data_IF_933079043395
#
_entry.id   IF_933079043395
#
_cell.length_a   1.000
_cell.length_b   1.000
_cell.length_c   1.000
_cell.angle_alpha   90.00
_cell.angle_beta   90.00
_cell.angle_gamma   90.00
#
_symmetry.space_group_name_H-M   'P 1'
#
loop_
_entity.id
_entity.type
_entity.pdbx_description
1 polymer ?
#
# COMPACT_ATOMS: atom_id res chain seq x y z
N UNK A 1 10.92 -20.09 -11.02
CA UNK A 1 11.24 -18.87 -11.67
C UNK A 1 12.47 -18.19 -10.61
N UNK A 2 13.92 -18.07 -11.12
CA UNK A 2 14.61 -17.25 -10.42
C UNK A 2 14.15 -16.54 -9.31
N UNK A 3 14.68 -15.80 -8.18
CA UNK A 3 14.54 -14.55 -7.39
C UNK A 3 14.93 -13.21 -8.56
N UNK A 4 15.90 -13.39 -9.59
CA UNK A 4 16.31 -12.79 -10.46
C UNK A 4 15.27 -11.85 -11.09
N UNK A 5 13.76 -12.80 -11.17
CA UNK A 5 13.03 -12.18 -11.85
C UNK A 5 11.91 -11.35 -11.28
N UNK A 6 12.06 -11.47 -9.92
CA UNK A 6 10.84 -10.68 -9.05
C UNK A 6 11.73 -9.31 -9.00
N UNK A 7 12.84 -9.67 -8.70
CA UNK A 7 13.31 -8.12 -8.51
C UNK A 7 13.66 -7.42 -9.65
N UNK A 8 13.77 -8.05 -11.22
CA UNK A 8 13.63 -7.48 -12.42
C UNK A 8 12.47 -6.62 -12.01
N UNK A 9 11.15 -7.36 -12.15
CA UNK A 9 9.42 -6.68 -12.02
C UNK A 9 9.68 -5.57 -11.32
N UNK A 10 10.31 -5.45 -9.82
CA UNK A 10 10.05 -4.53 -8.72
C UNK A 10 10.68 -3.51 -9.20
N UNK A 11 11.48 -3.52 -10.07
CA UNK A 11 12.95 -2.39 -10.43
C UNK A 11 12.13 -1.46 -11.61
N UNK A 12 11.67 -2.29 -12.22
CA UNK A 12 10.70 -1.90 -13.86
C UNK A 12 9.63 -1.18 -13.22
N UNK A 13 9.10 -1.61 -11.74
CA UNK A 13 7.97 -0.44 -11.55
C UNK A 13 8.13 0.70 -10.92
N UNK A 14 9.33 0.61 -10.08
CA UNK A 14 9.90 1.45 -9.28
C UNK A 14 10.18 2.55 -10.09
N UNK A 15 10.86 2.42 -11.02
CA UNK A 15 11.32 3.15 -12.92
C UNK A 15 9.85 3.86 -13.18
N UNK A 16 9.07 2.88 -13.30
CA UNK A 16 7.88 3.76 -14.23
C UNK A 16 7.04 4.13 -13.20
N UNK A 17 6.70 3.93 -11.90
CA UNK A 17 6.07 4.47 -10.99
C UNK A 17 6.69 5.87 -10.62
N UNK A 18 7.62 6.08 -10.91
CA UNK A 18 8.61 7.62 -10.65
C UNK A 18 8.21 8.58 -12.19
N UNK A 19 8.21 7.76 -13.55
CA UNK A 19 7.99 8.70 -14.32
C UNK A 19 6.19 8.83 -14.50
N UNK A 20 5.69 8.17 -14.29
CA UNK A 20 4.60 7.93 -14.29
C UNK A 20 3.66 9.26 -13.09
N UNK A 21 4.17 9.23 -11.82
CA UNK A 21 4.29 10.46 -10.95
C UNK A 21 4.23 11.95 -11.65
N UNK A 22 5.55 11.83 -12.00
CA UNK A 22 6.08 12.69 -12.76
C UNK A 22 5.37 13.57 -13.60
N UNK A 23 4.72 12.38 -14.36
CA UNK A 23 3.44 12.46 -15.93
C UNK A 23 2.32 12.99 -15.22
N UNK A 24 1.65 12.48 -14.48
CA UNK A 24 0.85 12.82 -13.63
C UNK A 24 0.67 14.12 -12.53
N UNK A 25 1.97 14.31 -12.03
CA UNK A 25 1.58 15.90 -11.42
C UNK A 25 1.49 16.63 -12.69
N UNK A 26 2.45 16.70 -13.74
CA UNK A 26 2.20 17.54 -14.65
C UNK A 26 1.49 17.88 -15.49
N UNK A 27 0.58 16.70 -15.87
CA UNK A 27 -0.94 16.93 -16.79
C UNK A 27 -1.99 17.02 -15.85
N UNK A 28 -2.34 16.50 -14.05
CA UNK A 28 -3.14 17.50 -13.65
C UNK A 28 -3.06 18.79 -12.83
N UNK A 29 -1.83 19.00 -13.37
CA UNK A 29 -1.40 20.45 -12.44
C UNK A 29 -1.39 20.40 -10.93
N UNK A 30 -1.12 19.35 -10.49
CA UNK A 30 -0.85 19.13 -8.97
C UNK A 30 0.15 20.29 -8.39
N UNK A 31 -0.31 20.49 -6.99
CA UNK A 31 0.73 21.57 -6.54
C UNK A 31 2.00 21.03 -6.12
N UNK A 32 3.20 21.28 -6.56
CA UNK A 32 4.26 20.52 -5.58
C UNK A 32 3.94 20.20 -4.22
N UNK A 33 3.57 18.84 -4.28
CA UNK A 33 3.81 17.93 -3.47
C UNK A 33 4.82 18.28 -2.80
N UNK A 34 5.38 17.83 -0.97
CA UNK A 34 6.75 17.82 -0.26
C UNK A 34 6.34 16.13 -0.96
N UNK A 35 7.47 15.65 -1.76
CA UNK A 35 6.81 14.63 -2.50
C UNK A 35 7.49 13.02 -1.66
N UNK A 36 8.71 13.42 -0.61
CA UNK A 36 9.10 12.36 0.26
C UNK A 36 7.94 12.33 1.95
N UNK A 37 7.75 13.17 2.00
CA UNK A 37 6.82 13.04 3.74
C UNK A 37 6.02 12.54 4.06
N UNK A 38 5.41 11.73 4.15
CA UNK A 38 3.87 11.34 4.74
C UNK A 38 3.46 12.44 5.42
N UNK A 39 1.60 12.73 5.06
CA UNK A 39 1.13 13.74 5.52
C UNK A 39 -0.05 13.22 5.25
N UNK A 40 -0.38 13.82 6.83
CA UNK A 40 -1.76 13.19 7.11
C UNK A 40 -2.64 14.36 6.55
N UNK A 41 -3.93 14.35 6.23
CA UNK A 41 -4.59 14.79 5.11
C UNK A 41 -5.61 15.15 6.34
N UNK A 42 -5.52 15.04 7.89
CA UNK A 42 -6.68 15.61 8.94
C UNK A 42 -6.45 14.72 10.23
N UNK A 43 -6.45 15.48 11.49
CA UNK A 43 -6.37 14.33 12.56
C UNK A 43 -7.38 13.20 12.82
N UNK A 44 -7.89 13.08 11.95
CA UNK A 44 -9.12 12.11 11.96
C UNK A 44 -8.43 10.97 11.38
N UNK A 45 -7.54 11.59 10.27
CA UNK A 45 -6.75 10.01 9.61
C UNK A 45 -5.80 9.83 10.66
N UNK A 46 -5.27 10.47 11.42
CA UNK A 46 -4.15 9.88 12.10
C UNK A 46 -4.76 9.37 13.27
N UNK A 47 -5.83 9.19 13.83
CA UNK A 47 -6.62 8.70 14.63
C UNK A 47 -7.22 7.41 14.12
N UNK A 48 -7.37 7.24 12.87
CA UNK A 48 -8.20 6.05 11.84
C UNK A 48 -6.75 4.92 12.21
N UNK A 49 -5.71 5.62 11.51
CA UNK A 49 -4.81 4.88 11.86
C UNK A 49 -3.89 4.25 12.44
N UNK A 50 -4.10 4.91 13.43
CA UNK A 50 -3.73 4.75 15.05
C UNK A 50 -4.59 3.19 15.76
N UNK A 51 -5.94 3.40 15.67
CA UNK A 51 -7.14 2.87 15.68
C UNK A 51 -6.61 1.32 15.01
N UNK A 52 -6.66 1.64 13.82
CA UNK A 52 -6.38 0.51 12.65
C UNK A 52 -5.21 -0.39 13.16
N UNK A 53 -4.24 0.00 13.51
CA UNK A 53 -2.84 -0.37 13.96
C UNK A 53 -2.82 -1.07 15.50
N UNK A 54 -3.93 -0.49 16.33
CA UNK A 54 -4.23 -1.28 17.40
C UNK A 54 -4.75 -2.37 17.01
N UNK A 55 -5.68 -2.50 15.73
CA UNK A 55 -6.74 -3.81 15.78
C UNK A 55 -6.10 -4.99 15.05
N UNK A 56 -5.29 -4.21 14.13
CA UNK A 56 -3.95 -4.76 13.98
C UNK A 56 -3.37 -5.82 14.61
N UNK A 57 -2.53 -5.44 15.69
CA UNK A 57 -2.10 -5.73 16.60
C UNK A 57 -2.84 -7.02 17.59
N UNK A 58 -3.95 -6.61 17.82
CA UNK A 58 -4.83 -7.64 18.81
C UNK A 58 -4.81 -8.86 17.76
N UNK A 59 -5.58 -8.83 16.66
CA UNK A 59 -6.21 -9.65 15.51
C UNK A 59 -4.40 -10.33 15.19
N UNK A 60 -3.55 -10.13 14.89
CA UNK A 60 -2.20 -10.46 14.89
C UNK A 60 -1.93 -11.40 16.07
N UNK A 61 -2.24 -10.82 16.96
CA UNK A 61 -1.73 -12.33 18.19
C UNK A 61 -3.16 -13.28 18.40
N UNK A 62 -4.02 -12.91 18.01
CA UNK A 62 -5.36 -13.73 18.32
C UNK A 62 -4.54 -14.94 16.95
N UNK A 63 -4.12 -14.23 16.09
CA UNK A 63 -4.12 -15.44 15.29
C UNK A 63 -2.96 -16.54 14.94
N UNK A 64 -2.04 -15.25 15.51
CA UNK A 64 -0.38 -16.36 16.22
C UNK A 64 -0.44 -17.89 16.91
N UNK A 65 -1.26 -17.15 17.93
CA UNK A 65 -1.59 -18.02 19.16
C UNK A 65 -3.10 -19.06 18.72
N UNK A 66 -3.63 -18.99 17.64
CA UNK A 66 -4.94 -19.90 17.49
C UNK A 66 -4.47 -20.75 16.13
N UNK A 67 -4.19 -20.26 15.08
CA UNK A 67 -3.57 -20.80 14.22
C UNK A 67 -2.61 -21.36 14.27
N UNK A 68 -2.56 -22.73 14.19
CA UNK A 68 -1.13 -23.79 13.46
C UNK A 68 -0.96 -23.76 11.53
N UNK A 69 0.41 -23.31 12.46
CA UNK A 69 1.09 -22.31 10.39
C UNK A 69 0.68 -20.97 10.67
N UNK A 70 0.38 -20.42 11.16
CA UNK A 70 0.20 -18.82 11.05
C UNK A 70 1.09 -18.44 10.29
N UNK A 71 0.73 -17.58 8.96
CA UNK A 71 1.00 -17.30 8.05
C UNK A 71 1.56 -15.63 8.63
N UNK A 72 2.34 -15.18 9.33
CA UNK A 72 2.70 -13.70 9.30
C UNK A 72 2.96 -12.66 8.15
N UNK A 73 2.88 -13.41 6.97
CA UNK A 73 3.23 -12.38 5.57
C UNK A 73 1.59 -12.37 4.99
N UNK A 74 0.68 -12.86 4.86
CA UNK A 74 -0.57 -12.58 4.98
C UNK A 74 -1.39 -11.41 5.70
N UNK A 75 -1.02 -11.80 6.99
CA UNK A 75 -1.17 -10.59 8.32
C UNK A 75 -0.75 -9.37 7.22
N UNK A 76 0.71 -8.91 7.29
CA UNK A 76 1.29 -7.99 7.32
C UNK A 76 0.77 -7.67 6.02
N UNK A 77 0.47 -8.52 4.94
CA UNK A 77 0.04 -8.04 3.74
C UNK A 77 -1.12 -7.59 3.74
N UNK A 78 -2.30 -7.54 4.62
CA UNK A 78 -3.82 -7.38 4.62
C UNK A 78 -3.71 -5.91 5.78
N UNK A 79 -3.13 -5.83 6.22
CA UNK A 79 -2.77 -4.48 7.40
C UNK A 79 -2.00 -3.52 6.32
N UNK A 80 -1.17 -3.55 5.40
CA UNK A 80 -0.79 -3.17 3.91
C UNK A 80 -1.72 -2.36 3.20
N UNK A 81 -2.54 -3.41 2.90
CA UNK A 81 -3.51 -3.41 1.96
C UNK A 81 -4.85 -2.23 2.95
N UNK A 82 -4.77 -2.52 4.24
CA UNK A 82 -6.14 -1.56 4.72
C UNK A 82 -5.60 -0.32 4.91
N UNK A 83 -4.41 0.33 5.04
CA UNK A 83 -3.97 1.09 5.49
C UNK A 83 -3.59 2.18 4.29
N UNK A 84 -3.35 1.66 2.87
CA UNK A 84 -3.48 1.85 1.40
C UNK A 84 -4.92 2.39 1.23
N UNK A 85 -5.60 1.38 1.59
CA UNK A 85 -7.44 1.69 1.13
C UNK A 85 -8.07 2.98 2.23
N UNK A 86 -7.59 2.88 3.40
CA UNK A 86 -8.42 4.11 4.46
C UNK A 86 -7.21 5.36 3.47
N UNK A 87 -6.21 5.81 3.52
CA UNK A 87 -5.44 6.45 2.91
C UNK A 87 -6.06 7.20 1.68
N UNK A 88 -6.66 6.48 0.81
CA UNK A 88 -7.10 6.47 -0.42
C UNK A 88 -8.39 7.02 -0.30
N UNK A 89 -9.45 6.54 0.76
CA UNK A 89 -10.11 7.09 0.77
C UNK A 89 -10.18 8.34 1.90
N UNK A 90 -9.60 8.51 2.44
CA UNK A 90 -9.01 9.87 3.44
C UNK A 90 -8.65 11.33 2.64
N UNK A 91 -7.92 10.88 1.61
CA UNK A 91 -7.26 11.47 0.77
C UNK A 91 -8.44 12.26 -0.60
N UNK A 92 -9.10 10.76 -0.87
CA UNK A 92 -10.35 11.21 -2.15
C UNK A 92 -11.40 12.20 -1.49
N UNK A 93 -12.01 12.22 -0.15
CA UNK A 93 -12.82 12.39 1.05
C UNK A 93 -12.58 13.92 1.23
N UNK A 94 -11.35 14.29 1.59
CA UNK A 94 -10.84 14.76 2.55
C UNK A 94 -9.87 16.59 1.85
N UNK A 95 -9.64 16.37 0.20
CA UNK A 95 -8.23 16.51 0.04
C UNK A 95 -8.67 16.09 -1.72
N UNK A 96 -9.65 16.19 -2.10
CA UNK A 96 -9.59 16.13 -3.17
C UNK A 96 -9.48 17.26 -4.40
N UNK A 97 -8.78 18.04 -4.07
CA UNK A 97 -8.49 19.69 -4.75
C UNK A 97 -7.49 19.22 -5.37
N UNK A 98 -6.56 18.83 -4.45
CA UNK A 98 -4.93 18.16 -4.48
C UNK A 98 -4.79 17.35 -5.30
N UNK A 99 -5.67 16.20 -5.79
CA UNK A 99 -5.82 15.38 -6.60
C UNK A 99 -4.94 14.08 -6.15
N UNK A 100 -4.41 14.46 -5.12
CA UNK A 100 -3.04 13.25 -4.60
C UNK A 100 -3.89 11.63 -4.57
N UNK A 101 -5.30 11.78 -4.19
CA UNK A 101 -5.79 10.35 -4.13
C UNK A 101 -5.90 9.76 -5.73
N UNK A 102 -5.35 10.38 -6.76
CA UNK A 102 -5.15 9.40 -7.94
C UNK A 102 -3.57 8.89 -7.63
N UNK A 103 -2.89 9.72 -7.57
CA UNK A 103 -1.52 8.60 -7.26
C UNK A 103 -2.18 7.71 -6.16
N UNK A 104 -2.06 7.57 -4.89
CA UNK A 104 -2.69 6.84 -4.34
C UNK A 104 -3.44 5.71 -4.66
N UNK A 105 -4.53 6.24 -5.52
CA UNK A 105 -5.49 4.80 -6.09
C UNK A 105 -4.78 3.85 -7.04
N UNK A 106 -3.63 4.66 -8.08
CA UNK A 106 -2.24 3.88 -8.08
C UNK A 106 -1.55 3.07 -7.45
N UNK A 107 -1.25 3.64 -6.56
CA UNK A 107 -0.18 3.09 -5.84
C UNK A 107 -0.77 1.54 -4.99
N UNK A 108 -1.76 2.07 -4.73
CA UNK A 108 -2.78 0.78 -4.05
C UNK A 108 -3.28 -0.36 -5.55
N UNK A 109 -3.26 0.02 -6.23
CA UNK A 109 -3.27 -0.91 -7.46
C UNK A 109 -1.92 -1.64 -7.77
N UNK A 110 -0.80 -0.68 -7.98
CA UNK A 110 0.39 -1.15 -7.97
C UNK A 110 0.69 -2.19 -6.64
N UNK A 111 0.36 -1.83 -5.48
CA UNK A 111 0.73 -2.92 -4.32
C UNK A 111 -0.56 -3.98 -4.50
N UNK A 112 -1.95 -4.10 -4.82
CA UNK A 112 -2.41 -5.28 -4.89
C UNK A 112 -1.88 -6.17 -6.45
N UNK A 113 -1.42 -5.49 -7.64
CA UNK A 113 -0.68 -5.79 -8.66
C UNK A 113 0.84 -6.36 -7.87
N UNK A 114 1.30 -6.43 -7.15
CA UNK A 114 2.74 -6.66 -6.51
C UNK A 114 2.44 -7.80 -5.83
N UNK A 115 1.29 -7.60 -5.11
CA UNK A 115 1.08 -9.16 -3.90
C UNK A 115 0.35 -10.17 -4.79
N UNK A 116 -0.10 -9.71 -5.95
CA UNK A 116 -0.71 -10.93 -6.96
C UNK A 116 0.35 -12.05 -7.47
N UNK A 117 1.23 -10.81 -8.09
CA UNK A 117 2.29 -11.35 -8.89
C UNK A 117 3.37 -12.17 -7.71
N UNK A 118 3.55 -11.76 -6.08
CA UNK A 118 3.60 -12.58 -5.65
C UNK A 118 3.62 -14.17 -5.02
N UNK A 119 2.04 -13.77 -4.80
CA UNK A 119 1.20 -15.26 -4.97
C UNK A 119 1.26 -15.95 -5.96
N UNK A 120 1.63 -15.64 -7.10
CA UNK A 120 1.22 -16.39 -8.38
C UNK A 120 2.70 -17.02 -8.48
N UNK A 121 3.85 -16.29 -8.24
CA UNK A 121 5.23 -16.86 -8.12
C UNK A 121 5.61 -17.90 -6.85
N UNK A 122 4.93 -17.97 -6.11
CA UNK A 122 5.13 -18.44 -4.56
C UNK A 122 4.33 -18.42 -3.61
N UNK A 123 3.11 -19.09 -4.06
CA UNK A 123 2.20 -19.38 -3.67
C UNK A 123 2.08 -19.96 -1.90
N UNK A 124 2.49 -18.58 -1.23
CA UNK A 124 2.44 -18.51 0.21
C UNK A 124 3.18 -20.24 1.11
N UNK A 125 3.98 -20.50 0.54
CA UNK A 125 4.43 -21.72 0.88
C UNK A 125 3.38 -22.92 1.39
N UNK A 126 2.46 -23.19 0.90
CA UNK A 126 2.06 -24.65 1.04
C UNK A 126 3.15 -25.51 1.27
N UNK A 127 3.61 -26.11 2.54
CA UNK A 127 4.24 -27.41 3.05
C UNK A 127 3.66 -27.47 4.75
#
# INVERSE_FOLDING_TARGET
>A
MGNSTIWIIVIIMIIGGYFLEKFLRKKLNMPKGNAWIYKHVNSLHVKLEIGLFIVYLIVSFIYLFKVENANIGIVVLTYFGAISLLRVWMEWKYNRETKEYILSIIGFFAFVFMVSMLLYFDPLSTY
#
